data_IF_118875977401
#
_entry.id   IF_118875977401
#
_cell.length_a   1.000
_cell.length_b   1.000
_cell.length_c   1.000
_cell.angle_alpha   90.00
_cell.angle_beta   90.00
_cell.angle_gamma   90.00
#
_symmetry.space_group_name_H-M   'P 1'
#
loop_
_entity.id
_entity.type
_entity.pdbx_description
1 polymer ?
#
# COMPACT_ATOMS: atom_id res chain seq x y z
N UNK A 1 -2.55 31.70 -1.51
CA UNK A 1 -2.11 30.66 -2.14
C UNK A 1 -2.57 29.53 -1.71
N UNK A 2 -3.10 28.50 -2.53
CA UNK A 2 -3.70 27.27 -2.15
C UNK A 2 -2.41 26.77 -1.09
N UNK A 3 -3.23 26.20 -0.02
CA UNK A 3 -2.29 25.38 1.10
C UNK A 3 -2.28 23.72 0.47
N UNK A 4 -0.81 23.93 -0.52
CA UNK A 4 -0.57 22.36 -1.48
C UNK A 4 -0.61 21.19 -0.26
N UNK A 5 -1.02 21.08 0.42
CA UNK A 5 -1.25 19.72 1.23
C UNK A 5 -2.50 20.08 2.33
N UNK A 6 -3.33 20.69 1.86
CA UNK A 6 -4.74 20.86 2.70
C UNK A 6 -5.36 19.56 2.25
N UNK A 7 -6.06 18.94 3.04
CA UNK A 7 -7.35 17.90 2.90
C UNK A 7 -8.59 18.89 3.34
N UNK A 8 -8.27 20.12 3.18
CA UNK A 8 -9.70 20.59 3.79
C UNK A 8 -11.18 20.31 2.60
N UNK A 9 -11.95 19.66 2.51
CA UNK A 9 -12.99 19.72 1.75
C UNK A 9 -13.29 18.46 0.64
N UNK A 10 -11.90 17.83 1.35
CA UNK A 10 -11.64 16.62 -0.19
C UNK A 10 -12.57 15.16 0.88
N UNK A 11 -12.58 14.63 0.31
CA UNK A 11 -13.45 13.10 0.81
C UNK A 11 -12.44 12.23 1.07
N UNK A 12 -11.85 11.32 1.97
CA UNK A 12 -11.34 10.16 2.23
C UNK A 12 -11.54 9.10 2.03
N UNK A 13 -10.87 8.21 1.60
CA UNK A 13 -10.99 6.92 2.34
C UNK A 13 -9.57 6.44 2.49
N UNK A 14 -9.36 5.91 3.13
CA UNK A 14 -8.54 4.58 3.71
C UNK A 14 -8.46 3.26 4.47
N UNK A 15 -7.57 2.59 4.02
CA UNK A 15 -8.02 0.83 4.05
C UNK A 15 -6.45 0.40 5.26
N UNK A 16 -7.22 0.27 6.22
CA UNK A 16 -6.35 -0.25 7.15
C UNK A 16 -5.71 1.08 8.39
N UNK A 17 -6.78 1.48 8.35
CA UNK A 17 -6.44 2.63 9.88
C UNK A 17 -6.61 2.43 11.02
N UNK A 18 -7.04 1.28 11.83
CA UNK A 18 -6.42 1.09 13.03
C UNK A 18 -5.12 1.40 13.81
N UNK A 19 -4.40 0.34 13.05
CA UNK A 19 -2.97 0.67 13.67
C UNK A 19 -2.02 1.26 12.50
N UNK A 20 -0.61 1.12 13.35
CA UNK A 20 0.30 1.40 12.54
C UNK A 20 0.33 2.82 11.52
N UNK A 21 0.84 2.38 10.91
CA UNK A 21 1.02 3.72 9.26
C UNK A 21 -0.83 4.23 9.28
N UNK A 22 -1.56 3.21 9.16
CA UNK A 22 -2.74 3.58 8.69
C UNK A 22 -2.93 4.77 10.30
N UNK A 23 -3.38 4.10 11.51
CA UNK A 23 -3.40 5.25 12.41
C UNK A 23 -2.79 6.28 11.98
N UNK A 24 -1.68 6.68 12.33
CA UNK A 24 -0.65 7.78 11.68
C UNK A 24 -1.02 8.79 10.08
N UNK A 25 -1.84 7.77 9.74
CA UNK A 25 -2.39 8.91 8.37
C UNK A 25 -3.87 9.31 8.47
N UNK A 26 -4.43 8.51 9.41
CA UNK A 26 -5.33 9.18 9.97
C UNK A 26 -5.72 10.43 10.84
N UNK A 27 -4.56 10.47 12.19
CA UNK A 27 -4.01 11.79 12.62
C UNK A 27 -3.99 12.88 11.94
N UNK A 28 -2.97 12.59 10.72
CA UNK A 28 -2.09 13.56 9.83
C UNK A 28 -3.44 14.31 9.18
N UNK A 29 -4.19 13.38 8.16
CA UNK A 29 -5.33 13.84 7.61
C UNK A 29 -6.02 14.48 7.88
N UNK A 30 -6.49 14.81 9.14
CA UNK A 30 -7.40 15.43 10.36
C UNK A 30 -6.64 16.70 10.88
N UNK A 31 -5.09 16.81 10.79
CA UNK A 31 -4.63 17.77 11.05
C UNK A 31 -4.07 18.71 9.80
N UNK A 32 -4.31 17.96 8.24
CA UNK A 32 -4.48 18.79 7.34
C UNK A 32 -5.79 18.63 6.87
N UNK A 33 -7.12 19.07 7.89
CA UNK A 33 -8.06 19.64 7.53
C UNK A 33 -8.91 18.66 7.23
N UNK A 34 -8.76 17.11 7.05
CA UNK A 34 -10.00 16.04 6.30
C UNK A 34 -11.16 16.41 7.00
N UNK A 35 -12.17 16.86 7.02
CA UNK A 35 -13.63 16.37 7.59
C UNK A 35 -14.59 15.46 7.04
N UNK A 36 -14.45 14.61 6.11
CA UNK A 36 -15.08 13.40 5.14
C UNK A 36 -13.60 12.58 5.44
N UNK A 37 -13.13 11.65 5.91
CA UNK A 37 -12.57 10.60 5.94
C UNK A 37 -13.02 9.25 6.92
N UNK A 38 -13.69 8.13 5.65
CA UNK A 38 -13.82 7.02 6.00
C UNK A 38 -12.49 6.02 5.72
N UNK A 39 -12.79 5.53 6.97
CA UNK A 39 -11.91 4.16 7.52
C UNK A 39 -12.39 2.54 6.85
N UNK A 40 -11.86 2.10 6.19
CA UNK A 40 -12.34 0.48 6.13
C UNK A 40 -10.58 -0.05 6.73
N UNK A 41 -11.35 -1.28 7.53
CA UNK A 41 -10.47 -1.66 8.72
C UNK A 41 -11.66 -3.14 9.22
N UNK A 42 -11.13 -3.97 9.39
CA UNK A 42 -11.69 -5.24 10.11
C UNK A 42 -12.04 -4.88 11.74
N UNK A 43 -11.75 -3.86 12.56
CA UNK A 43 -11.41 -2.95 13.38
C UNK A 43 -11.91 -1.43 13.37
N UNK A 44 -12.59 -0.84 14.15
CA UNK A 44 -13.35 -0.16 14.41
C UNK A 44 -11.70 0.98 14.88
N UNK A 45 -11.66 1.63 14.25
CA UNK A 45 -10.43 2.69 14.58
C UNK A 45 -10.51 3.74 15.67
N UNK A 46 -9.51 4.34 16.65
CA UNK A 46 -9.84 4.66 17.47
C UNK A 46 -9.31 6.39 17.40
N UNK A 47 -9.00 6.54 16.99
CA UNK A 47 -8.65 7.83 15.71
C UNK A 47 -9.72 8.79 14.76
N UNK A 48 -9.20 10.14 14.92
CA UNK A 48 -10.59 10.91 14.53
C UNK A 48 -11.44 10.80 12.93
N UNK A 49 -11.07 9.33 12.59
CA UNK A 49 -12.10 9.37 11.29
C UNK A 49 -13.38 9.57 11.98
N UNK A 50 -14.05 10.26 10.49
CA UNK A 50 -15.70 10.70 10.37
C UNK A 50 -16.27 9.63 10.23
N UNK A 51 -16.22 8.30 9.50
CA UNK A 51 -16.93 7.68 9.27
C UNK A 51 -15.94 6.13 9.31
N UNK A 52 -16.77 4.99 9.77
CA UNK A 52 -15.27 3.90 9.51
C UNK A 52 -16.88 2.69 9.14
N UNK A 53 -16.10 1.95 8.36
CA UNK A 53 -17.06 0.50 7.58
C UNK A 53 -16.47 -0.64 7.82
N UNK A 54 -17.00 -1.21 8.11
CA UNK A 54 -16.07 -2.88 8.95
C UNK A 54 -15.80 -3.18 7.15
N UNK A 55 -14.48 -4.04 6.92
CA UNK A 55 -13.63 -4.10 5.48
C UNK A 55 -12.91 -5.82 6.06
N UNK A 56 -13.32 -6.81 5.54
CA UNK A 56 -12.42 -7.66 5.19
C UNK A 56 -11.83 -7.49 3.97
N UNK A 57 -10.67 -7.17 3.55
CA UNK A 57 -9.73 -6.98 2.28
C UNK A 57 -9.83 -8.52 1.67
N UNK A 58 -10.01 -9.57 2.24
CA UNK A 58 -9.65 -10.50 2.00
C UNK A 58 -11.12 -11.28 1.36
N UNK A 59 -12.26 -10.91 1.49
CA UNK A 59 -13.28 -11.04 1.03
C UNK A 59 -14.24 -10.40 -0.16
N UNK A 60 -14.38 -11.07 -1.47
CA UNK A 60 -14.63 -9.76 -2.12
C UNK A 60 -16.24 -9.42 -2.07
N UNK A 61 -16.62 -10.04 -1.41
CA UNK A 61 -18.37 -9.51 -1.11
C UNK A 61 -18.31 -8.19 0.22
N UNK A 62 -17.42 -8.54 0.82
CA UNK A 62 -17.19 -7.18 2.29
C UNK A 62 -16.96 -6.29 1.16
N UNK A 63 -15.99 -6.21 0.25
CA UNK A 63 -15.39 -4.89 -0.44
C UNK A 63 -16.07 -4.32 -1.24
N UNK A 64 -17.23 -5.12 -1.89
CA UNK A 64 -18.45 -4.65 -2.91
C UNK A 64 -19.55 -3.91 -1.61
N UNK A 65 -19.62 -4.57 -0.63
CA UNK A 65 -20.64 -3.60 0.36
C UNK A 65 -19.72 -2.52 0.93
N UNK A 66 -18.75 -2.27 1.11
CA UNK A 66 -17.93 -1.12 1.21
C UNK A 66 -17.96 0.02 0.04
N UNK A 67 -17.36 -0.42 -0.95
CA UNK A 67 -18.00 -0.01 -2.24
C UNK A 67 -19.10 1.31 -2.17
N UNK A 68 -20.28 0.10 -1.90
CA UNK A 68 -21.42 0.44 -2.05
C UNK A 68 -21.59 1.66 -1.09
N UNK A 69 -21.10 1.38 -0.07
CA UNK A 69 -20.90 2.57 1.25
C UNK A 69 -20.49 3.61 1.11
N UNK A 70 -19.19 3.49 0.44
CA UNK A 70 -18.14 4.87 0.39
C UNK A 70 -19.37 5.56 -0.67
N UNK A 71 -19.88 5.32 -1.80
CA UNK A 71 -20.19 5.98 -2.93
C UNK A 71 -19.32 6.81 -4.30
N UNK A 72 -20.02 7.64 -4.79
CA UNK A 72 -19.18 8.07 -5.53
C UNK A 72 -18.15 9.50 -4.86
N UNK A 73 -17.51 10.26 -5.54
CA UNK A 73 -16.61 11.64 -4.92
C UNK A 73 -15.69 11.43 -4.45
N UNK A 74 -14.91 10.53 -3.83
CA UNK A 74 -13.60 10.19 -3.27
C UNK A 74 -12.51 11.08 -3.89
N UNK A 75 -11.87 11.49 -3.22
CA UNK A 75 -10.83 12.32 -4.01
C UNK A 75 -9.32 11.70 -4.00
N UNK A 76 -9.51 11.28 -2.77
CA UNK A 76 -8.68 10.67 -2.19
C UNK A 76 -8.61 9.23 -1.90
N UNK A 77 -8.12 7.88 -2.54
CA UNK A 77 -8.19 6.83 -1.59
C UNK A 77 -6.82 6.43 -1.51
N UNK A 78 -6.81 5.76 -0.38
CA UNK A 78 -5.10 5.20 0.56
C UNK A 78 -5.43 3.84 0.64
N UNK A 79 -4.96 2.82 -0.35
CA UNK A 79 -4.95 1.44 -0.07
C UNK A 79 -3.47 1.11 0.75
N UNK A 80 -3.71 1.18 2.29
CA UNK A 80 -2.71 0.79 3.28
C UNK A 80 -2.67 -0.53 3.82
N UNK A 81 -4.03 -0.78 3.80
CA UNK A 81 -4.37 -2.53 4.71
C UNK A 81 -3.06 -3.35 4.15
N UNK A 82 -2.50 -4.17 4.58
CA UNK A 82 -1.88 -5.24 4.40
C UNK A 82 -1.57 -6.20 5.89
N UNK A 83 -1.09 -7.33 5.13
CA UNK A 83 -0.24 -8.38 6.35
C UNK A 83 0.73 -8.92 6.41
N UNK A 84 1.32 -9.49 6.87
CA UNK A 84 2.93 -9.93 6.63
C UNK A 84 2.80 -11.19 5.99
N UNK A 85 3.82 -12.25 5.88
CA UNK A 85 4.13 -13.35 4.99
C UNK A 85 3.93 -14.88 5.93
N UNK A 86 3.76 -14.23 7.29
CA UNK A 86 3.36 -15.10 8.31
C UNK A 86 2.17 -15.93 7.82
N UNK A 87 1.07 -15.53 6.77
CA UNK A 87 -0.54 -16.11 7.08
C UNK A 87 -0.32 -17.21 5.81
N UNK A 88 -0.91 -18.04 5.12
CA UNK A 88 -1.47 -18.56 3.94
C UNK A 88 -0.92 -17.46 3.04
N UNK A 89 -0.35 -18.60 1.92
CA UNK A 89 -0.31 -17.04 0.50
C UNK A 89 -1.31 -16.88 -0.11
N UNK A 90 -2.29 -17.76 -0.18
CA UNK A 90 -4.17 -17.44 -1.10
C UNK A 90 -4.60 -16.19 -0.15
N UNK A 91 -4.20 -16.28 1.16
CA UNK A 91 -4.66 -15.32 2.34
C UNK A 91 -3.72 -13.50 1.92
N UNK A 92 -2.79 -14.08 1.98
CA UNK A 92 -1.54 -12.90 1.78
C UNK A 92 -2.04 -12.50 0.68
N UNK A 93 -1.85 -13.05 -0.86
CA UNK A 93 -2.31 -12.26 -1.84
C UNK A 93 -4.06 -11.80 -1.75
N UNK A 94 -5.10 -12.31 -1.41
CA UNK A 94 -6.26 -11.85 -0.89
C UNK A 94 -6.07 -10.64 -0.54
N UNK A 95 -5.71 -10.57 0.62
CA UNK A 95 -5.44 -8.83 1.11
C UNK A 95 -4.49 -7.64 0.48
N UNK A 96 -3.20 -8.25 0.41
CA UNK A 96 -2.49 -7.23 0.08
C UNK A 96 -2.32 -6.95 -1.67
N UNK A 97 -3.07 -7.75 -2.62
CA UNK A 97 -3.31 -7.35 -4.28
C UNK A 97 -4.69 -7.34 -4.42
N UNK A 98 -5.59 -8.28 -4.27
CA UNK A 98 -6.93 -8.44 -4.73
C UNK A 98 -7.68 -7.67 -3.73
N UNK A 99 -7.82 -7.10 -3.01
CA UNK A 99 -8.15 -6.63 -2.16
C UNK A 99 -7.98 -4.90 -2.81
N UNK A 100 -6.67 -5.02 -2.72
CA UNK A 100 -6.30 -3.63 -3.07
C UNK A 100 -6.87 -3.21 -4.89
N UNK A 101 -6.57 -4.21 -5.77
CA UNK A 101 -7.23 -3.76 -7.18
C UNK A 101 -8.95 -3.77 -6.39
N UNK A 102 -9.45 -4.90 -6.06
CA UNK A 102 -11.20 -4.82 -6.29
C UNK A 102 -11.40 -3.16 -5.70
N UNK A 103 -11.02 -2.99 -4.34
CA UNK A 103 -11.40 -1.68 -4.14
C UNK A 103 -11.09 -0.40 -5.42
N UNK A 104 -9.84 -0.54 -5.61
CA UNK A 104 -9.66 0.37 -6.42
C UNK A 104 -10.25 0.80 -7.76
N UNK A 105 -10.84 -0.26 -8.32
CA UNK A 105 -11.86 -0.58 -9.65
C UNK A 105 -13.13 -0.27 -9.23
N UNK A 106 -13.52 -0.79 -8.10
CA UNK A 106 -14.93 0.19 -8.03
C UNK A 106 -15.00 1.54 -7.66
N UNK A 107 -13.89 2.04 -6.96
CA UNK A 107 -14.33 3.65 -6.25
C UNK A 107 -13.78 4.33 -7.33
N UNK A 108 -12.91 4.21 -8.41
CA UNK A 108 -12.44 4.62 -9.41
C UNK A 108 -12.89 4.95 -10.18
N UNK A 109 -13.94 4.68 -11.28
CA UNK A 109 -15.23 5.37 -11.89
C UNK A 109 -16.06 6.54 -11.40
N UNK A 110 -15.87 6.80 -9.77
CA UNK A 110 -16.93 7.93 -8.97
C UNK A 110 -15.86 8.89 -8.50
N UNK A 111 -14.80 8.47 -8.90
CA UNK A 111 -13.66 9.63 -8.67
C UNK A 111 -13.69 11.12 -9.10
N UNK A 112 -13.42 12.13 -8.57
CA UNK A 112 -13.28 13.52 -9.46
C UNK A 112 -11.90 13.61 -10.33
N UNK A 113 -11.95 14.39 -11.61
CA UNK A 113 -10.46 14.41 -11.72
C UNK A 113 -9.56 15.12 -11.14
N UNK A 114 -8.23 15.05 -11.09
CA UNK A 114 -7.63 15.67 -10.16
C UNK A 114 -7.77 14.52 -8.80
N UNK A 115 -8.13 13.65 -8.40
CA UNK A 115 -7.90 12.42 -7.30
C UNK A 115 -6.50 11.80 -7.37
N UNK A 116 -6.60 11.05 -6.23
CA UNK A 116 -5.00 10.11 -6.37
C UNK A 116 -5.40 8.99 -5.99
N UNK A 117 -4.64 8.32 -6.06
CA UNK A 117 -4.72 6.46 -5.39
C UNK A 117 -3.62 6.32 -4.99
N UNK A 118 -3.28 5.83 -3.75
CA UNK A 118 -1.69 5.80 -3.11
C UNK A 118 -1.75 4.37 -2.32
N UNK A 119 -0.65 3.79 -3.08
CA UNK A 119 -1.05 2.31 -2.40
C UNK A 119 0.13 2.22 -1.17
N UNK A 120 0.35 1.48 -0.22
CA UNK A 120 1.43 1.03 0.46
C UNK A 120 1.95 -0.38 0.38
N UNK A 121 2.95 0.13 -0.69
CA UNK A 121 3.75 -1.35 -1.16
C UNK A 121 5.12 -1.45 0.01
N UNK A 122 6.16 -1.80 -0.79
CA UNK A 122 7.54 -2.39 0.15
C UNK A 122 8.88 -1.92 -0.45
N UNK A 123 9.60 -2.06 0.17
CA UNK A 123 11.05 -2.08 -0.59
C UNK A 123 11.20 -3.50 -1.13
N UNK A 124 10.97 -4.65 -0.07
CA UNK A 124 10.71 -5.98 -0.45
C UNK A 124 10.17 -6.48 -2.05
N UNK A 125 9.22 -5.20 -2.18
CA UNK A 125 8.85 -5.43 -3.89
C UNK A 125 10.20 -5.28 -4.80
N UNK A 126 10.67 -4.33 -5.03
CA UNK A 126 11.92 -4.46 -5.35
C UNK A 126 12.36 -5.31 -6.77
N UNK A 127 12.54 -6.53 -6.27
CA UNK A 127 12.77 -7.80 -7.20
C UNK A 127 11.86 -8.00 -8.47
N UNK A 128 10.74 -6.98 -8.44
CA UNK A 128 9.76 -7.32 -9.52
C UNK A 128 10.13 -7.07 -10.65
N UNK A 129 11.69 -7.17 -11.28
CA UNK A 129 11.94 -6.74 -12.75
C UNK A 129 11.94 -8.43 -13.41
N UNK A 130 12.17 -9.18 -12.38
CA UNK A 130 12.73 -10.78 -12.35
C UNK A 130 11.39 -10.98 -12.48
N UNK A 131 10.39 -11.09 -12.03
CA UNK A 131 9.44 -11.53 -12.00
C UNK A 131 8.00 -11.09 -12.92
N UNK A 132 8.20 -9.91 -13.58
CA UNK A 132 7.32 -9.07 -14.45
C UNK A 132 6.71 -10.05 -15.15
N UNK A 133 6.67 -10.46 -16.26
CA UNK A 133 5.97 -11.51 -16.94
C UNK A 133 4.96 -12.44 -16.08
N UNK A 134 5.23 -12.72 -15.25
CA UNK A 134 4.50 -13.88 -14.10
C UNK A 134 3.67 -12.49 -13.75
N UNK A 135 4.20 -11.87 -13.16
CA UNK A 135 3.01 -10.45 -12.57
C UNK A 135 1.95 -9.97 -13.34
N UNK A 136 2.60 -9.43 -14.61
CA UNK A 136 1.52 -8.88 -15.74
C UNK A 136 0.42 -9.90 -15.87
N UNK A 137 0.69 -11.24 -16.17
CA UNK A 137 0.33 -12.36 -16.40
C UNK A 137 -0.91 -12.27 -15.04
N UNK A 138 -0.75 -12.26 -13.94
CA UNK A 138 -1.71 -12.58 -13.02
C UNK A 138 -2.51 -11.33 -12.68
N UNK A 139 -1.81 -10.07 -13.18
CA UNK A 139 -2.84 -8.91 -13.14
C UNK A 139 -3.95 -8.69 -14.38
N UNK A 140 -3.52 -9.52 -15.42
CA UNK A 140 -4.29 -9.40 -16.30
C UNK A 140 -5.83 -10.20 -15.99
N UNK A 141 -5.86 -11.30 -15.29
CA UNK A 141 -6.54 -12.14 -14.63
C UNK A 141 -8.12 -11.08 -13.84
N UNK A 142 -9.03 -10.79 -14.88
CA UNK A 142 -9.89 -10.23 -13.78
C UNK A 142 -11.03 -10.25 -12.83
N UNK A 143 -10.91 -11.71 -13.31
CA UNK A 143 -11.97 -12.79 -12.32
C UNK A 143 -11.52 -13.66 -10.60
N UNK A 144 -11.66 -12.99 -9.77
CA UNK A 144 -11.43 -13.09 -8.63
C UNK A 144 -11.13 -14.56 -8.60
N UNK A 145 -11.92 -15.59 -8.53
CA UNK A 145 -11.62 -16.95 -8.28
C UNK A 145 -10.58 -17.41 -9.36
N UNK A 146 -10.44 -17.23 -10.55
CA UNK A 146 -9.65 -17.30 -11.27
C UNK A 146 -8.00 -17.25 -11.09
N UNK A 147 -8.00 -15.70 -9.98
CA UNK A 147 -6.81 -15.11 -9.83
C UNK A 147 -6.33 -15.96 -8.69
N UNK A 148 -7.18 -16.33 -7.76
CA UNK A 148 -6.82 -17.31 -6.64
C UNK A 148 -6.08 -18.91 -6.90
N UNK A 149 -7.13 -18.94 -8.23
CA UNK A 149 -6.98 -20.38 -8.84
C UNK A 149 -5.53 -20.16 -9.25
N UNK A 150 -4.72 -19.31 -10.25
CA UNK A 150 -3.53 -18.92 -10.13
C UNK A 150 -2.38 -18.70 -9.65
N UNK A 151 -2.64 -18.53 -8.27
CA UNK A 151 -1.63 -18.36 -7.06
C UNK A 151 -1.42 -19.99 -6.79
N UNK A 152 -2.49 -20.66 -6.97
CA UNK A 152 -2.45 -22.23 -6.69
C UNK A 152 -1.58 -22.65 -7.33
N UNK A 153 -2.04 -22.60 -9.01
CA UNK A 153 -0.82 -23.30 -9.90
C UNK A 153 0.32 -22.45 -10.09
N UNK A 154 0.89 -21.78 -9.39
CA UNK A 154 2.30 -20.61 -9.87
C UNK A 154 2.67 -20.77 -8.15
N UNK A 155 2.38 -21.70 -7.23
CA UNK A 155 2.27 -22.08 -5.87
C UNK A 155 3.77 -21.51 -5.06
N UNK A 156 4.92 -22.39 -6.33
CA UNK A 156 6.76 -22.38 -6.18
C UNK A 156 6.93 -21.32 -6.55
N UNK A 157 6.43 -20.05 -7.32
CA UNK A 157 6.63 -18.52 -7.48
C UNK A 157 5.90 -18.20 -6.02
N UNK A 158 5.06 -18.28 -5.31
CA UNK A 158 4.14 -17.07 -4.71
C UNK A 158 4.22 -17.38 -3.28
N UNK A 159 4.94 -18.90 -3.06
CA UNK A 159 5.13 -19.52 -1.78
C UNK A 159 6.92 -19.27 -1.08
N UNK A 160 7.54 -18.88 -2.11
CA UNK A 160 9.00 -18.44 -1.78
C UNK A 160 9.37 -17.39 -0.89
N UNK A 161 8.56 -16.56 -1.10
CA UNK A 161 8.56 -15.23 -0.15
C UNK A 161 6.83 -14.42 -0.94
N UNK A 162 5.87 -14.97 -0.31
CA UNK A 162 4.84 -14.75 -0.39
C UNK A 162 4.80 -13.30 -0.27
N UNK A 163 4.89 -12.42 1.00
CA UNK A 163 5.53 -11.45 1.24
C UNK A 163 5.98 -10.39 0.36
N UNK A 164 6.94 -10.33 -0.05
CA UNK A 164 7.93 -9.88 -1.42
C UNK A 164 7.24 -10.07 -2.44
N UNK A 165 6.68 -11.18 -3.09
CA UNK A 165 5.76 -11.54 -3.91
C UNK A 165 4.73 -10.84 -4.36
N UNK A 166 3.87 -10.45 -3.31
CA UNK A 166 2.85 -9.79 -3.13
C UNK A 166 3.11 -7.85 -2.90
N UNK A 167 4.38 -7.55 -2.66
CA UNK A 167 4.71 -6.32 -2.80
C UNK A 167 5.21 -5.83 -4.18
N UNK A 168 5.73 -6.94 -5.04
CA UNK A 168 6.24 -6.97 -6.31
C UNK A 168 4.98 -6.54 -7.29
N UNK A 169 3.66 -7.24 -7.12
CA UNK A 169 2.53 -6.80 -7.10
C UNK A 169 2.25 -5.86 -7.35
N UNK A 170 2.19 -5.18 -5.92
CA UNK A 170 1.46 -3.67 -5.44
C UNK A 170 2.30 -2.74 -6.80
N UNK A 171 3.62 -2.82 -6.36
CA UNK A 171 4.56 -1.88 -6.98
C UNK A 171 4.42 -1.99 -8.84
N UNK A 172 3.84 -3.21 -9.42
CA UNK A 172 3.73 -3.35 -10.72
C UNK A 172 2.37 -2.93 -11.00
N UNK A 173 1.57 -3.49 -9.90
CA UNK A 173 -0.12 -3.05 -10.36
C UNK A 173 0.06 -1.30 -10.31
N UNK A 174 0.39 -0.28 -9.35
CA UNK A 174 0.85 0.64 -9.47
C UNK A 174 1.67 1.32 -10.70
N UNK A 175 2.27 0.88 -11.14
CA UNK A 175 2.57 1.46 -12.47
C UNK A 175 1.63 0.80 -13.44
N UNK A 176 0.88 -0.13 -13.57
CA UNK A 176 0.09 -0.23 -14.79
C UNK A 176 -1.19 0.20 -14.78
N UNK A 177 -1.87 0.42 -13.65
CA UNK A 177 -3.14 1.08 -13.58
C UNK A 177 -2.78 2.61 -13.67
N UNK A 178 -1.88 3.33 -13.50
CA UNK A 178 -1.74 4.44 -13.47
C UNK A 178 -2.12 5.26 -14.54
N UNK A 179 -1.69 4.44 -15.76
CA UNK A 179 -1.97 4.81 -16.78
C UNK A 179 -3.21 4.36 -17.37
N UNK A 180 -4.24 3.84 -17.31
CA UNK A 180 -5.73 3.71 -17.45
C UNK A 180 -6.60 4.99 -16.59
N UNK A 181 -5.72 4.73 -14.77
CA UNK A 181 -6.30 5.74 -13.96
C UNK A 181 -6.51 7.24 -14.71
N UNK A 182 -5.40 7.35 -15.15
CA UNK A 182 -5.20 8.93 -15.51
C UNK A 182 -5.14 8.97 -16.72
N UNK A 183 -5.38 8.31 -17.78
CA UNK A 183 -6.06 8.48 -19.21
C UNK A 183 -7.39 8.56 -18.78
N UNK A 184 -8.14 7.72 -18.24
CA UNK A 184 -9.86 7.55 -18.59
C UNK A 184 -10.42 8.35 -17.00
N UNK A 185 -10.04 8.56 -16.12
CA UNK A 185 -10.48 9.41 -15.08
C UNK A 185 -9.68 10.57 -14.84
N UNK A 186 -8.82 10.94 -15.06
CA UNK A 186 -7.85 11.46 -14.92
C UNK A 186 -7.30 11.70 -13.30
N UNK A 187 -7.35 10.61 -12.48
CA UNK A 187 -6.62 10.18 -10.94
C UNK A 187 -5.17 9.25 -11.15
N UNK A 188 -4.40 10.17 -10.40
CA UNK A 188 -3.17 10.00 -10.48
C UNK A 188 -3.01 8.27 -9.29
N UNK A 189 -1.79 7.37 -9.23
CA UNK A 189 -1.96 6.48 -9.34
C UNK A 189 -0.47 6.59 -8.78
N UNK A 190 0.16 6.45 -7.23
CA UNK A 190 1.08 6.23 -7.23
C UNK A 190 1.63 4.99 -5.64
N UNK A 191 2.58 4.95 -5.66
CA UNK A 191 2.79 3.88 -4.09
C UNK A 191 3.89 4.58 -3.28
N UNK A 192 4.11 4.18 -1.89
CA UNK A 192 4.69 4.38 -1.21
C UNK A 192 5.94 2.68 -0.95
N UNK A 193 6.92 2.89 -0.75
CA UNK A 193 7.43 1.81 -0.79
C UNK A 193 8.52 1.65 0.86
N UNK A 194 8.01 1.58 1.60
CA UNK A 194 9.04 1.82 3.17
C UNK A 194 10.03 0.45 3.36
N UNK A 195 11.14 0.72 4.04
CA UNK A 195 11.64 0.02 5.09
C UNK A 195 10.87 -0.42 5.85
N UNK A 196 11.84 -0.87 6.82
CA UNK A 196 11.40 -1.48 8.01
C UNK A 196 11.03 -0.28 9.00
N UNK A 197 9.75 -0.60 9.71
CA UNK A 197 8.82 0.38 10.23
C UNK A 197 8.45 0.06 12.09
N UNK A 198 8.40 0.26 12.60
CA UNK A 198 8.50 0.50 14.06
C UNK A 198 6.69 0.19 14.14
N UNK A 199 6.05 -0.72 14.42
CA UNK A 199 4.44 -0.60 13.80
C UNK A 199 4.52 -2.09 14.86
N UNK A 200 2.89 -2.49 15.05
CA UNK A 200 3.02 -3.50 15.62
C UNK A 200 3.05 -4.70 14.61
N UNK A 201 2.97 -4.92 13.24
CA UNK A 201 3.37 -5.78 12.39
C UNK A 201 4.90 -6.18 12.47
N UNK A 202 5.45 -5.38 12.89
CA UNK A 202 7.04 -5.63 13.37
C UNK A 202 7.18 -7.18 13.63
N UNK A 203 6.36 -7.43 14.70
CA UNK A 203 6.07 -8.82 15.47
C UNK A 203 6.16 -9.95 14.21
N UNK A 204 5.13 -9.83 13.12
CA UNK A 204 4.72 -10.71 12.30
C UNK A 204 6.10 -10.85 11.04
N UNK A 205 6.88 -9.60 11.10
CA UNK A 205 7.93 -9.16 10.25
C UNK A 205 9.28 -9.89 10.81
N UNK A 206 9.36 -9.96 12.49
CA UNK A 206 10.51 -10.38 13.32
C UNK A 206 9.89 -12.14 12.70
N UNK A 207 9.41 -12.89 12.50
CA UNK A 207 8.91 -14.55 12.95
C UNK A 207 9.03 -14.70 11.23
N UNK A 208 8.55 -13.53 10.18
CA UNK A 208 9.15 -13.93 8.46
C UNK A 208 10.39 -14.33 8.52
N UNK A 209 11.08 -12.58 8.92
CA UNK A 209 12.07 -12.74 8.23
C UNK A 209 13.59 -12.84 9.08
N UNK A 210 13.06 -12.78 10.62
CA UNK A 210 14.48 -12.85 11.37
C UNK A 210 14.80 -10.97 11.97
N UNK A 211 14.72 -11.21 13.37
CA UNK A 211 15.33 -9.76 13.92
C UNK A 211 16.56 -9.35 13.53
N UNK A 212 17.80 -10.83 12.85
CA UNK A 212 19.49 -10.14 12.72
C UNK A 212 18.73 -9.64 11.31
N UNK A 213 18.30 -10.42 10.16
CA UNK A 213 17.76 -9.55 9.07
C UNK A 213 17.11 -8.05 9.10
N UNK A 214 15.91 -7.89 10.02
CA UNK A 214 15.52 -6.56 10.19
C UNK A 214 16.50 -5.59 10.81
N UNK A 215 17.49 -5.96 11.70
CA UNK A 215 18.18 -4.85 12.51
C UNK A 215 19.39 -4.62 11.59
N UNK A 216 20.11 -5.59 10.53
CA UNK A 216 20.92 -5.44 9.66
C UNK A 216 20.75 -4.19 8.21
N UNK A 217 19.46 -4.44 8.25
CA UNK A 217 18.63 -3.19 6.93
C UNK A 217 18.57 -1.88 7.85
N UNK A 218 18.26 -2.25 8.90
CA UNK A 218 18.10 -0.88 9.70
C UNK A 218 19.68 -0.03 9.79
N UNK A 219 20.87 -0.83 10.23
CA UNK A 219 22.05 -0.49 10.66
C UNK A 219 22.42 0.07 8.91
N UNK A 220 22.44 -0.93 8.05
CA UNK A 220 23.08 -0.26 6.49
C UNK A 220 22.34 1.34 6.09
N UNK A 221 21.10 1.78 6.93
CA UNK A 221 20.20 2.69 6.68
C UNK A 221 20.15 3.95 7.82
N UNK A 222 21.55 3.66 8.34
CA UNK A 222 21.76 5.25 9.16
C UNK A 222 21.55 4.37 10.87
N UNK A 223 20.93 3.69 10.96
CA UNK A 223 20.80 2.50 12.36
C UNK A 223 19.57 3.38 13.23
N UNK A 224 18.76 3.82 12.50
CA UNK A 224 17.59 3.98 13.04
C UNK A 224 16.50 3.48 12.31
N UNK A 225 15.43 3.09 12.94
CA UNK A 225 13.93 2.21 12.61
C UNK A 225 13.05 3.45 12.31
N UNK A 226 12.20 3.12 10.77
CA UNK A 226 11.58 4.40 10.54
C UNK A 226 10.05 4.33 11.43
N UNK A 227 9.53 5.31 11.86
CA UNK A 227 8.13 5.45 12.67
C UNK A 227 7.08 5.16 11.89
N UNK A 228 5.93 5.31 11.92
CA UNK A 228 4.58 5.20 11.44
C UNK A 228 4.67 6.62 10.87
N UNK A 229 4.93 7.63 11.63
CA UNK A 229 4.79 8.97 11.33
C UNK A 229 5.43 9.01 10.06
N UNK A 230 6.82 8.54 9.81
CA UNK A 230 7.85 9.31 9.01
C UNK A 230 6.88 8.38 7.88
N UNK A 231 6.67 7.14 8.05
CA UNK A 231 5.76 6.65 6.35
C UNK A 231 4.18 7.72 6.50
N UNK A 232 3.27 7.75 7.25
CA UNK A 232 2.46 8.10 6.96
C UNK A 232 2.80 9.53 6.46
N UNK A 233 3.39 10.68 6.94
CA UNK A 233 3.84 11.99 6.28
C UNK A 233 3.93 11.66 4.94
N UNK A 234 4.46 10.08 4.42
CA UNK A 234 5.01 10.29 2.58
C UNK A 234 3.57 10.02 2.17
N UNK A 235 2.89 9.51 2.78
CA UNK A 235 1.51 8.80 1.99
C UNK A 235 0.77 10.20 1.82
N UNK A 236 0.47 10.34 2.68
CA UNK A 236 -0.53 11.63 2.89
C UNK A 236 -0.14 12.45 2.06
N UNK A 237 1.37 12.88 1.99
CA UNK A 237 1.75 13.43 0.36
C UNK A 237 1.19 13.43 -0.90
N UNK A 238 1.77 12.43 -0.85
CA UNK A 238 1.25 11.83 -2.54
C UNK A 238 -0.45 11.78 -2.70
N UNK A 239 -1.25 11.78 -1.84
CA UNK A 239 -2.65 11.94 -1.80
C UNK A 239 -2.75 13.71 -1.95
N UNK A 240 -1.81 14.42 -2.11
CA UNK A 240 -2.06 16.33 -2.11
C UNK A 240 -1.73 16.29 -3.34
N UNK A 241 -1.54 17.94 -3.75
CA UNK A 241 -1.81 19.02 -4.45
C UNK A 241 -0.05 18.62 -4.86
N UNK A 242 0.78 18.71 -3.99
CA UNK A 242 2.18 18.92 -3.73
C UNK A 242 2.81 17.90 -5.00
N UNK A 243 2.32 16.77 -5.13
CA UNK A 243 2.55 15.61 -5.92
C UNK A 243 1.48 15.52 -7.38
N UNK A 244 0.67 16.60 -7.87
CA UNK A 244 0.39 16.62 -8.97
C UNK A 244 1.26 16.06 -10.67
N UNK A 245 2.24 16.10 -10.17
CA UNK A 245 3.43 15.42 -11.38
C UNK A 245 3.64 14.06 -11.33
N UNK A 246 3.49 13.77 -10.10
CA UNK A 246 3.68 12.13 -10.05
C UNK A 246 3.14 11.13 -9.86
N UNK A 247 2.47 10.43 -11.28
CA UNK A 247 1.77 9.35 -11.58
C UNK A 247 2.36 7.98 -11.68
N UNK A 248 2.10 6.80 -11.46
CA UNK A 248 3.49 5.43 -11.33
C UNK A 248 4.15 5.23 -11.23
N UNK A 249 4.13 6.30 -9.52
CA UNK A 249 5.83 6.13 -8.76
C UNK A 249 5.56 5.52 -7.64
N UNK A 250 6.68 4.79 -8.08
CA UNK A 250 6.92 3.68 -6.46
C UNK A 250 8.02 4.57 -5.70
N UNK A 251 7.59 5.40 -4.58
CA UNK A 251 8.46 6.40 -3.87
C UNK A 251 8.70 5.63 -2.90
N UNK A 252 10.16 5.67 -2.72
CA UNK A 252 10.97 4.76 -1.97
C UNK A 252 11.34 5.43 -0.67
N UNK A 253 10.86 4.92 0.59
CA UNK A 253 10.65 5.83 2.15
C UNK A 253 11.71 4.74 2.89
N UNK A 254 12.95 4.54 2.74
CA UNK A 254 13.86 3.75 3.58
C UNK A 254 15.20 4.03 4.09
N UNK A 255 14.78 5.46 4.55
CA UNK A 255 16.64 6.03 5.01
C UNK A 255 17.92 5.62 3.99
N UNK A 256 17.62 5.25 2.64
CA UNK A 256 18.66 5.58 1.90
C UNK A 256 19.28 4.02 1.43
N UNK A 257 18.68 3.11 2.19
CA UNK A 257 18.65 0.88 2.22
C UNK A 257 18.64 1.39 0.70
N UNK A 258 17.85 1.34 0.17
CA UNK A 258 18.56 0.76 -1.48
C UNK A 258 18.80 1.59 -2.35
N UNK A 259 19.23 2.74 -1.69
CA UNK A 259 20.52 3.62 -2.78
C UNK A 259 21.71 3.18 -2.33
N UNK A 260 21.87 2.71 -1.32
CA UNK A 260 23.05 2.11 -0.50
C UNK A 260 23.20 0.71 -1.14
N UNK A 261 22.08 -0.31 -1.51
CA UNK A 261 22.15 -1.34 -2.21
C UNK A 261 22.34 -1.15 -3.62
N UNK A 262 22.02 -0.41 -4.20
CA UNK A 262 22.05 -0.18 -5.69
C UNK A 262 23.51 0.33 -6.18
N UNK A 263 23.87 1.10 -5.38
CA UNK A 263 25.28 1.59 -5.15
C UNK A 263 26.79 0.85 -4.52
N UNK A 264 26.50 -0.10 -4.32
CA UNK A 264 27.22 -1.42 -3.83
C UNK A 264 28.11 -0.75 -2.65
N UNK A 265 27.23 0.17 -1.63
CA UNK A 265 27.54 0.85 -0.27
C UNK A 265 27.28 -0.36 0.64
N UNK A 266 26.61 -1.09 0.54
CA UNK A 266 26.25 -2.22 1.45
C UNK A 266 27.41 -3.08 2.07
N UNK A 267 27.64 -3.55 3.06
CA UNK A 267 28.08 -4.03 4.12
C UNK A 267 27.15 -5.84 4.51
N UNK A 268 27.68 -6.75 3.76
CA UNK A 268 26.74 -8.01 3.98
C UNK A 268 27.47 -9.06 4.64
N UNK A 269 28.67 -8.40 5.59
CA UNK A 269 29.47 -9.23 6.72
C UNK A 269 29.08 -9.13 7.84
N UNK A 270 27.66 -8.69 8.06
CA UNK A 270 26.82 -8.82 9.03
C UNK A 270 25.67 -9.94 8.92
N UNK A 271 25.37 -10.71 7.69
CA UNK A 271 24.19 -11.52 7.41
C UNK A 271 24.89 -12.79 7.34
N UNK A 272 26.27 -13.30 7.77
CA UNK A 272 27.11 -14.84 7.66
C UNK A 272 26.79 -15.33 9.02
#
# INVERSE_FOLDING_TARGET
>A
MSDLFSYEGKKVVLTGGTTGVGAAAVELLAEAGCTDLTVLDIKEPTGPATRYIPTDMSDPDSIDEAIASIGSGVDVLFNNAGVAGVHPTDFVIRVNCLGVRRLTEGVLPGMPKGGAIVNTASIAGQGWPDNLAKILEFIGIDDWASAVQWVADNDELASADVYAFSKQIAQVWTMYSSVRSFKEFGVRTNSVCPGPIDTPLMDDFIKHMTEQVIQWTVDQSGGTMLTADDIARTLVMLGTDASLAMNGHNMVADNGFSAAMTTSQIDFSGLG
#
